data_IF_327706059707
#
_entry.id   IF_327706059707
#
_cell.length_a   1.000
_cell.length_b   1.000
_cell.length_c   1.000
_cell.angle_alpha   90.00
_cell.angle_beta   90.00
_cell.angle_gamma   90.00
#
_symmetry.space_group_name_H-M   'P 1'
#
loop_
_entity.id
_entity.type
_entity.pdbx_description
1 polymer ?
#
# COMPACT_ATOMS: atom_id res chain seq x y z
N UNK A 1 14.50 14.83 5.20
CA UNK A 1 15.42 14.24 5.11
C UNK A 1 17.19 14.26 5.36
N UNK A 2 17.61 13.91 5.70
CA UNK A 2 18.98 14.20 6.16
C UNK A 2 20.17 15.00 4.84
N UNK A 3 19.57 15.73 3.43
CA UNK A 3 20.13 16.46 2.85
C UNK A 3 21.64 15.43 2.20
N UNK A 4 22.50 16.06 2.06
CA UNK A 4 23.68 15.72 1.63
C UNK A 4 24.85 14.72 2.06
N UNK A 5 24.25 14.48 3.54
CA UNK A 5 25.11 13.49 3.84
C UNK A 5 24.53 11.96 3.88
N UNK A 6 23.62 11.74 3.40
CA UNK A 6 23.01 10.67 2.96
C UNK A 6 22.58 10.28 1.61
N UNK A 7 23.71 10.88 0.59
CA UNK A 7 23.86 10.93 -0.54
C UNK A 7 24.35 9.43 -0.93
N UNK A 8 23.88 8.47 -1.79
CA UNK A 8 24.53 7.48 -1.94
C UNK A 8 24.11 5.81 -0.93
N UNK A 9 22.89 6.17 0.17
CA UNK A 9 22.38 5.45 0.88
C UNK A 9 21.49 4.67 0.17
N UNK A 10 21.69 3.23 0.95
CA UNK A 10 20.64 2.25 0.02
C UNK A 10 19.87 1.75 1.08
N UNK A 11 18.41 2.11 1.34
CA UNK A 11 17.03 1.85 2.15
C UNK A 11 16.06 0.54 1.39
N UNK A 12 15.37 -0.23 2.06
CA UNK A 12 14.05 -0.54 1.78
C UNK A 12 13.15 0.16 2.25
N UNK A 13 12.13 0.40 0.87
CA UNK A 13 10.90 1.10 1.15
C UNK A 13 9.37 0.59 0.28
N UNK A 14 8.92 1.06 1.18
CA UNK A 14 7.31 0.95 0.02
C UNK A 14 7.66 1.15 -1.07
N UNK A 15 7.36 0.74 -2.00
CA UNK A 15 6.60 0.98 -3.48
C UNK A 15 6.69 1.96 -3.81
N UNK A 16 5.47 2.90 -2.84
CA UNK A 16 4.78 4.21 -2.66
C UNK A 16 5.72 5.50 -2.63
N UNK A 17 6.67 5.16 -2.17
CA UNK A 17 7.89 5.93 -1.83
C UNK A 17 8.20 6.07 -3.50
N UNK A 18 8.44 5.50 -4.79
CA UNK A 18 8.87 6.07 -5.97
C UNK A 18 7.80 5.49 -6.82
N UNK A 19 6.64 5.89 -6.30
CA UNK A 19 5.60 5.02 -7.49
C UNK A 19 5.73 5.38 -8.61
N UNK A 20 5.76 6.78 -9.36
CA UNK A 20 6.40 7.07 -10.80
C UNK A 20 6.97 6.24 -11.33
N UNK A 21 8.19 6.13 -10.89
CA UNK A 21 9.55 5.22 -11.10
C UNK A 21 8.96 3.59 -11.27
N UNK A 22 8.33 3.31 -10.88
CA UNK A 22 7.67 2.03 -11.04
C UNK A 22 7.29 1.54 -12.62
N UNK A 23 8.08 0.09 -13.42
CA UNK A 23 7.46 -0.15 -14.67
C UNK A 23 6.09 -0.46 -14.31
N UNK A 24 5.53 0.06 -15.94
CA UNK A 24 3.93 -0.09 -15.97
C UNK A 24 3.65 -1.07 -15.56
N UNK A 25 4.16 -2.19 -15.55
CA UNK A 25 3.56 -4.20 -15.49
C UNK A 25 3.41 -3.97 -14.08
N UNK A 26 4.12 -3.00 -13.17
CA UNK A 26 4.07 -3.44 -11.97
C UNK A 26 2.33 -3.18 -11.48
N UNK A 27 2.07 -4.12 -10.89
CA UNK A 27 0.61 -4.13 -9.96
C UNK A 27 0.16 -3.00 -9.20
N UNK A 28 1.27 -2.76 -8.17
CA UNK A 28 1.11 -1.83 -7.00
C UNK A 28 0.78 -0.43 -7.98
N UNK A 29 1.74 0.02 -8.59
CA UNK A 29 1.90 1.19 -9.38
C UNK A 29 0.56 1.87 -9.58
N UNK A 30 -0.19 1.45 -10.10
CA UNK A 30 -1.90 1.78 -10.07
C UNK A 30 -2.46 2.30 -8.94
N UNK A 31 -2.25 1.57 -7.81
CA UNK A 31 -3.14 1.71 -6.54
C UNK A 31 -1.90 2.93 -5.64
N UNK A 32 -0.89 2.64 -5.84
CA UNK A 32 0.19 3.92 -5.38
C UNK A 32 0.35 5.39 -6.10
N UNK A 33 -0.35 5.17 -7.24
CA UNK A 33 -0.83 6.41 -7.84
C UNK A 33 -2.09 7.04 -7.92
N UNK A 34 -3.07 6.43 -7.41
CA UNK A 34 -4.59 6.52 -6.85
C UNK A 34 -3.91 7.25 -5.79
N UNK A 35 -3.20 6.61 -4.72
CA UNK A 35 -3.43 7.10 -3.21
C UNK A 35 -2.52 8.61 -3.67
N UNK A 36 -1.54 8.95 -4.24
CA UNK A 36 -1.02 9.70 -4.31
C UNK A 36 -1.12 11.31 -5.17
N UNK A 37 -2.49 11.09 -5.91
CA UNK A 37 -3.37 11.61 -6.56
C UNK A 37 -4.50 12.12 -5.33
N UNK A 38 -4.94 11.01 -5.04
CA UNK A 38 -6.08 11.35 -3.98
C UNK A 38 -5.49 12.18 -2.89
N UNK A 39 -4.29 12.15 -2.14
CA UNK A 39 -3.37 12.55 -0.95
C UNK A 39 -3.16 14.28 -1.69
N UNK A 40 -2.69 13.93 -2.46
CA UNK A 40 -2.10 15.47 -3.18
C UNK A 40 -3.04 16.40 -3.57
N UNK A 41 -4.12 15.86 -4.14
CA UNK A 41 -5.23 16.81 -4.26
C UNK A 41 -5.99 17.60 -3.19
N UNK A 42 -5.97 16.81 -1.99
CA UNK A 42 -6.18 16.95 -0.49
C UNK A 42 -5.36 18.16 -0.15
N UNK A 43 -4.32 18.29 -0.04
CA UNK A 43 -3.17 18.27 0.68
C UNK A 43 -2.41 19.46 0.34
N UNK A 44 -2.27 19.11 -1.36
CA UNK A 44 -1.30 20.41 -2.22
C UNK A 44 -0.22 19.25 -2.76
N UNK A 45 0.19 19.65 -4.00
CA UNK A 45 1.32 19.02 -4.58
C UNK A 45 2.32 18.69 -3.95
N UNK A 46 3.18 17.74 -4.20
CA UNK A 46 4.27 17.23 -3.53
C UNK A 46 3.93 17.29 -2.32
N UNK A 47 3.32 16.74 -1.91
CA UNK A 47 2.58 16.77 -0.16
C UNK A 47 2.52 15.01 0.23
N UNK A 48 2.89 13.94 -0.34
CA UNK A 48 2.20 12.57 -0.46
C UNK A 48 3.58 12.86 0.45
N UNK A 49 2.80 11.60 1.74
CA UNK A 49 3.82 10.92 2.74
C UNK A 49 3.53 9.21 2.61
N UNK A 50 4.58 8.56 2.89
CA UNK A 50 4.18 7.16 2.62
C UNK A 50 3.34 6.36 3.88
N UNK A 51 3.49 7.41 4.91
CA UNK A 51 2.80 6.92 6.16
C UNK A 51 0.73 6.92 5.63
N UNK A 52 0.29 7.46 5.23
CA UNK A 52 -0.70 8.03 4.95
C UNK A 52 -1.29 6.69 3.79
N UNK A 53 -0.52 6.09 3.34
CA UNK A 53 -0.48 4.92 2.85
C UNK A 53 -0.80 3.62 3.34
N UNK A 54 -0.55 3.56 4.15
CA UNK A 54 -1.35 2.47 4.97
C UNK A 54 -2.44 2.21 5.42
N UNK A 55 -2.91 3.98 5.44
CA UNK A 55 -4.75 4.14 6.09
C UNK A 55 -5.53 3.53 4.24
N UNK A 56 -4.71 4.47 3.46
CA UNK A 56 -4.84 3.70 2.21
C UNK A 56 -4.81 2.43 1.54
N UNK A 57 -4.39 1.49 2.26
CA UNK A 57 -4.45 0.31 1.70
C UNK A 57 -5.39 -0.81 2.73
N UNK A 58 -5.58 -0.32 4.21
CA UNK A 58 -6.70 -0.67 4.90
C UNK A 58 -8.18 -0.49 4.29
N UNK A 59 -8.05 0.48 3.76
CA UNK A 59 -9.06 1.60 2.84
C UNK A 59 -9.25 0.10 1.55
N UNK A 60 -8.46 0.04 1.34
CA UNK A 60 -8.83 -0.79 -0.12
C UNK A 60 -8.85 -2.23 0.22
N UNK A 61 -8.27 -2.61 1.11
CA UNK A 61 -9.12 -3.69 2.04
C UNK A 61 -10.18 -3.90 2.51
N UNK A 62 -10.95 -2.97 3.07
CA UNK A 62 -11.84 -2.96 3.23
C UNK A 62 -12.90 -2.66 1.94
N UNK A 63 -12.79 -1.80 1.48
CA UNK A 63 -13.43 -1.94 -0.01
C UNK A 63 -13.09 -3.20 -0.70
N UNK A 64 -12.58 -4.23 -0.42
CA UNK A 64 -12.73 -5.61 -1.05
C UNK A 64 -13.66 -6.66 -0.05
N UNK A 65 -13.99 -6.38 1.15
CA UNK A 65 -14.28 -7.24 2.07
C UNK A 65 -15.75 -7.23 2.70
N UNK A 66 -15.85 -5.59 2.24
CA UNK A 66 -17.55 -5.28 3.56
C UNK A 66 -18.09 -5.97 2.31
N UNK A 67 -18.40 -5.81 0.79
CA UNK A 67 -19.37 -6.20 -0.64
C UNK A 67 -19.49 -7.80 0.12
N UNK A 68 -18.45 -8.84 0.51
CA UNK A 68 -18.77 -10.14 0.93
C UNK A 68 -19.00 -10.08 2.25
N UNK A 69 -19.00 -10.01 3.39
CA UNK A 69 -19.72 -9.34 4.30
C UNK A 69 -21.19 -9.09 4.29
N UNK A 70 -21.25 -8.39 3.77
CA UNK A 70 -23.24 -7.40 3.55
C UNK A 70 -24.36 -8.90 2.63
N UNK A 71 -23.32 -9.90 2.41
CA UNK A 71 -24.14 -11.16 2.13
C UNK A 71 -25.18 -12.30 3.32
N UNK A 72 -24.14 -11.45 4.24
CA UNK A 72 -24.83 -12.58 5.47
C UNK A 72 -24.60 -11.52 6.77
N UNK A 73 -24.28 -10.45 6.24
CA UNK A 73 -24.70 -9.97 8.29
C UNK A 73 -24.60 -8.53 8.13
N UNK A 74 -25.37 -7.89 8.89
CA UNK A 74 -25.75 -6.42 8.86
C UNK A 74 -24.65 -5.34 9.37
N UNK A 75 -24.15 -4.23 8.84
CA UNK A 75 -23.29 -3.61 9.97
C UNK A 75 -23.94 -3.21 11.28
N UNK A 76 -22.86 -2.95 12.19
CA UNK A 76 -23.18 -2.52 13.38
C UNK A 76 -23.65 -3.90 14.35
N UNK A 77 -23.54 -5.37 13.73
CA UNK A 77 -23.77 -6.37 14.64
C UNK A 77 -22.46 -7.53 14.84
N UNK A 78 -22.34 -7.89 15.79
CA UNK A 78 -21.33 -9.03 16.23
C UNK A 78 -21.15 -9.73 14.83
N UNK A 79 -21.98 -10.79 14.26
CA UNK A 79 -22.35 -11.34 12.93
C UNK A 79 -21.66 -10.64 11.76
N UNK A 80 -21.40 -9.35 11.80
CA UNK A 80 -20.99 -8.51 10.63
C UNK A 80 -19.73 -8.33 11.08
N UNK A 81 -18.93 -8.23 11.80
CA UNK A 81 -17.41 -7.98 12.54
C UNK A 81 -16.66 -9.65 11.85
N UNK A 82 -17.56 -10.81 12.36
CA UNK A 82 -17.20 -12.03 12.33
C UNK A 82 -16.92 -12.16 10.99
N UNK A 83 -18.49 -11.70 10.06
CA UNK A 83 -18.46 -12.19 8.18
C UNK A 83 -17.07 -11.04 7.62
N UNK A 84 -16.97 -9.79 8.34
CA UNK A 84 -16.15 -9.17 7.99
C UNK A 84 -14.47 -9.80 7.63
N UNK A 85 -14.22 -9.74 9.28
CA UNK A 85 -13.08 -10.69 9.72
C UNK A 85 -12.57 -11.58 8.51
N UNK A 86 -13.69 -13.15 8.61
CA UNK A 86 -13.45 -13.76 7.77
C UNK A 86 -13.43 -13.40 6.21
N UNK A 87 -13.97 -12.36 5.33
CA UNK A 87 -14.22 -11.45 4.35
C UNK A 87 -12.38 -11.33 4.42
N UNK A 88 -12.01 -10.45 4.87
CA UNK A 88 -10.81 -10.15 5.32
C UNK A 88 -9.57 -11.07 5.36
N UNK A 89 -9.63 -11.44 5.65
CA UNK A 89 -8.67 -13.17 6.19
C UNK A 89 -8.78 -14.45 4.60
N UNK A 90 -9.69 -13.83 3.70
CA UNK A 90 -10.08 -14.51 2.20
C UNK A 90 -9.38 -13.61 1.00
N UNK A 91 -8.48 -12.64 1.29
CA UNK A 91 -8.14 -11.68 0.56
C UNK A 91 -6.92 -12.22 -0.59
N UNK A 92 -6.81 -12.02 -1.67
CA UNK A 92 -5.42 -12.64 -2.40
C UNK A 92 -5.49 -11.63 -3.30
N UNK A 93 -4.22 -12.11 -3.99
CA UNK A 93 -3.59 -10.86 -4.94
C UNK A 93 -4.37 -9.62 -4.91
N UNK A 94 -4.55 -8.75 -4.12
CA UNK A 94 -4.77 -7.57 -4.04
C UNK A 94 -4.06 -5.96 -4.05
N UNK A 95 -3.69 -5.54 -5.00
CA UNK A 95 -2.35 -4.83 -5.17
C UNK A 95 -2.92 -3.19 -4.26
N UNK A 96 -2.43 -2.81 -3.20
CA UNK A 96 -2.57 -2.28 -2.48
C UNK A 96 -0.99 -1.12 -2.40
N UNK A 97 -1.38 0.41 -2.13
CA UNK A 97 0.10 1.28 -2.24
C UNK A 97 1.30 0.76 -2.00
N UNK A 98 1.82 0.30 -0.82
CA UNK A 98 2.58 -0.64 -0.38
C UNK A 98 3.25 -1.54 -0.98
N UNK A 99 2.35 -2.34 -1.48
CA UNK A 99 2.27 -4.00 -1.94
C UNK A 99 1.57 -5.01 -2.54
N UNK A 100 1.05 -6.07 -2.38
CA UNK A 100 -0.11 -7.06 -2.51
C UNK A 100 -0.22 -7.83 -1.26
N UNK A 101 -1.69 -7.89 -1.16
CA UNK A 101 -2.02 -8.70 -0.17
C UNK A 101 -2.93 -9.67 -0.49
N UNK A 102 -1.61 -10.56 -0.10
CA UNK A 102 -2.53 -12.36 0.53
C UNK A 102 -2.23 -12.70 1.98
N UNK A 103 -3.91 -12.36 2.17
CA UNK A 103 -4.03 -12.61 3.81
C UNK A 103 -4.73 -14.37 3.90
N UNK A 104 -4.24 -15.06 4.85
CA UNK A 104 -4.64 -16.10 5.55
C UNK A 104 -4.95 -15.97 6.60
N UNK A 105 -5.83 -17.78 7.15
CA UNK A 105 -5.88 -17.21 8.38
C UNK A 105 -4.54 -17.28 9.70
N UNK A 106 -3.35 -18.17 9.03
CA UNK A 106 -2.47 -17.98 9.78
C UNK A 106 -1.25 -16.90 9.27
N UNK A 107 -1.81 -15.66 8.69
CA UNK A 107 -0.92 -14.79 8.26
C UNK A 107 -1.56 -13.46 8.06
N UNK A 108 -1.80 -12.54 8.47
CA UNK A 108 -2.46 -11.11 8.70
C UNK A 108 -1.73 -10.36 8.22
N UNK A 109 -0.34 -10.38 7.85
CA UNK A 109 0.11 -9.09 7.42
C UNK A 109 0.28 -9.64 5.88
N UNK A 110 0.88 -10.70 5.29
CA UNK A 110 0.35 -10.82 4.16
C UNK A 110 0.87 -10.61 2.94
N UNK A 111 1.81 -9.40 3.19
CA UNK A 111 2.71 -8.95 2.46
C UNK A 111 3.94 -9.84 1.73
N UNK A 112 4.42 -10.01 0.75
CA UNK A 112 5.83 -10.51 0.41
C UNK A 112 6.90 -9.82 -0.46
N UNK A 113 7.62 -10.52 -1.16
CA UNK A 113 8.65 -9.62 -1.92
C UNK A 113 8.21 -8.38 -2.26
N UNK A 114 7.16 -8.36 -2.77
CA UNK A 114 6.30 -7.30 -4.05
C UNK A 114 6.40 -5.87 -2.59
N UNK A 115 6.19 -5.92 -1.64
CA UNK A 115 5.83 -4.71 -0.69
C UNK A 115 7.24 -4.19 -0.57
N UNK A 116 8.37 -4.59 -0.86
CA UNK A 116 9.31 -3.43 -0.93
C UNK A 116 9.93 -3.35 -2.16
N UNK A 117 10.78 -1.89 -2.15
CA UNK A 117 11.66 -1.55 -3.16
C UNK A 117 13.32 -1.41 -2.50
N UNK A 118 14.77 -1.67 -3.46
CA UNK A 118 15.45 -0.92 -3.30
C UNK A 118 15.54 0.57 -3.65
N UNK A 119 16.05 1.67 -2.56
CA UNK A 119 15.98 2.91 -3.06
C UNK A 119 17.25 4.00 -2.55
N UNK A 120 17.84 4.40 -3.57
CA UNK A 120 19.04 5.36 -3.29
C UNK A 120 18.46 6.72 -3.07
N UNK A 121 19.35 7.21 -2.40
CA UNK A 121 19.45 8.96 -2.47
C UNK A 121 20.50 9.53 -3.34
N UNK A 122 19.51 9.89 -4.31
CA UNK A 122 20.86 10.56 -5.34
C UNK A 122 20.61 11.81 -5.57
N UNK A 123 21.39 12.96 -5.29
CA UNK A 123 20.99 14.47 -5.14
C UNK A 123 19.62 14.83 -4.34
N UNK A 124 20.10 14.27 -2.92
CA UNK A 124 18.74 14.04 -1.92
C UNK A 124 17.65 14.01 -1.93
N UNK A 125 17.17 12.88 -3.16
CA UNK A 125 16.10 12.31 -3.84
C UNK A 125 15.93 11.14 -4.08
N UNK A 126 14.86 10.41 -4.10
CA UNK A 126 14.60 8.98 -4.15
C UNK A 126 14.59 8.15 -5.00
N UNK A 127 15.51 7.34 -5.55
CA UNK A 127 15.74 6.74 -7.05
C UNK A 127 15.81 5.35 -6.57
N UNK A 128 14.75 4.68 -7.69
CA UNK A 128 14.18 3.19 -7.76
C UNK A 128 15.37 2.65 -7.89
N UNK A 129 16.30 1.79 -7.30
CA UNK A 129 17.38 0.77 -7.73
C UNK A 129 16.50 -0.14 -8.31
N UNK A 130 16.50 -0.70 -9.53
CA UNK A 130 16.74 -1.53 -10.13
C UNK A 130 17.26 -2.99 -9.74
N UNK A 131 16.85 -3.93 -9.38
CA UNK A 131 17.52 -5.71 -9.26
C UNK A 131 18.34 -6.23 -10.67
#
# INVERSE_FOLDING_TARGET
>A
MCSKDCDGELLPAGPILVADQLPESNPVKKSSLAYKSAYEKAYGAGSVATFGGHAWDAGQMLQAAIPVALKTAQPGTEAFRVALRGALESIKELPVSHGIMNITTADHNGLDKRARVIVQIVDGKWKLQND
#
